data_IF_675338155135
#
_entry.id   IF_675338155135
#
_cell.length_a   1.000
_cell.length_b   1.000
_cell.length_c   1.000
_cell.angle_alpha   90.00
_cell.angle_beta   90.00
_cell.angle_gamma   90.00
#
_symmetry.space_group_name_H-M   'P 1'
#
loop_
_entity.id
_entity.type
_entity.pdbx_description
1 polymer ?
#
# COMPACT_ATOMS: atom_id res chain seq x y z
N UNK A 1 15.25 0.16 3.37
CA UNK A 1 14.47 -0.90 3.90
C UNK A 1 14.53 -0.56 5.19
N UNK A 2 15.51 -0.56 6.04
CA UNK A 2 15.55 0.05 7.54
C UNK A 2 14.37 0.68 8.11
N UNK A 3 15.19 2.12 7.14
CA UNK A 3 14.12 3.19 8.03
C UNK A 3 13.09 2.79 8.24
N UNK A 4 12.30 2.51 6.83
CA UNK A 4 10.79 1.87 7.49
C UNK A 4 10.57 1.51 8.19
N UNK A 5 11.38 0.27 8.46
CA UNK A 5 10.96 -0.95 9.71
C UNK A 5 11.76 0.05 11.16
N UNK A 6 12.37 1.00 11.40
CA UNK A 6 12.52 1.60 12.47
C UNK A 6 11.28 2.50 12.57
N UNK A 7 10.44 3.17 11.74
CA UNK A 7 9.20 3.71 11.75
C UNK A 7 8.24 3.44 12.64
N UNK A 8 7.96 1.90 11.71
CA UNK A 8 6.78 1.42 12.59
C UNK A 8 7.40 0.41 13.55
N UNK A 9 8.30 0.23 14.15
CA UNK A 9 8.92 -0.10 15.25
C UNK A 9 7.89 -0.25 16.49
N UNK A 10 7.38 -0.79 17.43
CA UNK A 10 7.33 -0.46 18.30
C UNK A 10 5.37 -0.23 18.60
N UNK A 11 5.07 0.33 17.02
CA UNK A 11 3.81 0.26 17.22
C UNK A 11 2.59 -0.91 17.52
N UNK A 12 1.51 -0.48 18.22
CA UNK A 12 -0.03 -1.26 18.36
C UNK A 12 -0.58 -1.86 17.25
N UNK A 13 -0.82 -0.98 16.36
CA UNK A 13 -1.95 -0.87 15.44
C UNK A 13 -1.06 -0.90 14.26
N UNK A 14 -1.75 -1.70 13.01
CA UNK A 14 -1.52 -1.56 11.63
C UNK A 14 -2.39 -1.63 10.63
N UNK A 15 -2.64 -1.09 9.50
CA UNK A 15 -3.59 -1.58 8.47
C UNK A 15 -2.72 -1.25 7.10
N UNK A 16 -2.57 -2.58 6.67
CA UNK A 16 -2.25 -2.91 5.02
C UNK A 16 -3.07 -2.64 4.12
N UNK A 17 -2.31 -1.92 3.62
CA UNK A 17 -3.86 -1.41 1.76
C UNK A 17 -2.86 -1.14 1.07
N UNK A 18 -3.76 -2.08 0.44
CA UNK A 18 -3.43 -2.46 -1.55
C UNK A 18 -4.14 -1.34 -2.30
N UNK A 19 -3.17 -0.79 -2.89
CA UNK A 19 -3.71 -0.16 -4.32
C UNK A 19 -4.43 -0.87 -5.09
N UNK A 20 -5.53 0.00 -5.68
CA UNK A 20 -6.58 -1.44 -6.98
C UNK A 20 -5.69 -0.70 -8.28
N UNK A 21 -4.97 -1.74 -8.71
CA UNK A 21 -4.01 -1.55 -9.92
C UNK A 21 -3.40 -0.33 -9.91
N UNK A 22 -2.20 -0.26 -8.54
CA UNK A 22 -1.68 0.88 -8.30
C UNK A 22 -1.12 2.00 -9.89
N UNK A 23 -0.35 1.60 -10.21
CA UNK A 23 0.78 1.95 -11.29
C UNK A 23 -0.62 2.87 -12.80
N UNK A 24 -1.89 1.86 -12.89
CA UNK A 24 -3.01 2.28 -13.67
C UNK A 24 -4.15 3.27 -13.28
N UNK A 25 -3.64 4.16 -11.71
CA UNK A 25 -4.22 5.45 -11.64
C UNK A 25 -3.60 6.46 -11.70
N UNK A 26 -2.42 6.34 -12.57
CA UNK A 26 -1.31 7.34 -13.15
C UNK A 26 -1.56 7.57 -14.37
N UNK A 27 -1.93 9.05 -14.42
CA UNK A 27 -2.11 9.50 -16.12
C UNK A 27 -0.46 9.96 -16.29
N UNK A 28 -0.51 9.10 -17.73
CA UNK A 28 0.82 9.87 -18.40
C UNK A 28 0.55 10.94 -19.14
N UNK A 29 1.73 12.16 -19.49
CA UNK A 29 1.48 13.11 -19.41
C UNK A 29 1.19 13.01 -20.68
N UNK A 30 0.36 14.61 -21.51
CA UNK A 30 0.21 13.80 -23.27
C UNK A 30 1.54 14.06 -23.66
N UNK A 31 2.41 14.32 -23.13
CA UNK A 31 3.95 15.15 -23.96
C UNK A 31 4.61 13.35 -24.19
N UNK A 32 4.52 12.45 -23.59
CA UNK A 32 5.35 11.09 -22.90
C UNK A 32 4.36 10.19 -23.28
N UNK A 33 2.98 10.64 -23.84
CA UNK A 33 2.10 9.74 -24.57
C UNK A 33 2.74 8.75 -25.15
N UNK A 34 2.75 9.80 -26.67
CA UNK A 34 3.68 9.23 -28.03
C UNK A 34 4.83 7.90 -27.49
N UNK A 35 5.69 8.31 -26.47
CA UNK A 35 6.65 7.68 -26.37
C UNK A 35 6.43 6.42 -25.77
N UNK A 36 5.01 6.07 -25.54
CA UNK A 36 4.74 4.56 -25.07
C UNK A 36 3.72 4.03 -26.05
N UNK A 37 3.94 4.02 -27.28
CA UNK A 37 3.05 3.66 -28.08
C UNK A 37 3.47 1.85 -29.13
N UNK A 38 2.73 1.38 -29.05
CA UNK A 38 2.40 0.02 -29.49
C UNK A 38 1.85 -0.33 -30.60
N UNK A 39 2.26 -1.32 -31.81
CA UNK A 39 1.58 -1.34 -32.74
C UNK A 39 0.88 -3.08 -32.74
N UNK A 40 -0.49 -2.88 -32.95
CA UNK A 40 -1.61 -3.95 -32.81
C UNK A 40 -1.25 -4.71 -34.43
N UNK A 41 -2.10 -5.47 -34.86
CA UNK A 41 -2.85 -5.67 -35.89
C UNK A 41 -3.68 -4.96 -36.73
N UNK A 42 -4.44 -4.05 -35.75
CA UNK A 42 -5.58 -3.17 -36.16
C UNK A 42 -5.14 -1.64 -35.88
N UNK A 43 -4.19 -1.19 -35.42
CA UNK A 43 -3.28 -0.04 -35.67
C UNK A 43 -2.56 0.18 -34.95
N UNK A 44 -1.56 1.94 -34.67
CA UNK A 44 -0.81 1.93 -33.11
C UNK A 44 -1.75 2.89 -32.19
N UNK A 45 -1.35 2.61 -30.93
CA UNK A 45 -2.08 2.95 -29.64
C UNK A 45 -1.35 3.32 -29.04
N UNK A 46 -1.60 4.43 -27.55
CA UNK A 46 -0.68 4.72 -26.91
C UNK A 46 -1.27 4.35 -25.29
N UNK A 47 -0.55 4.52 -23.99
CA UNK A 47 -1.26 4.35 -23.38
C UNK A 47 -1.50 5.82 -22.47
N UNK A 48 -2.64 6.05 -22.15
CA UNK A 48 -3.42 7.08 -21.38
C UNK A 48 -3.07 7.18 -19.99
N UNK A 49 -2.85 6.23 -19.40
CA UNK A 49 -2.53 5.52 -17.95
C UNK A 49 -1.29 5.23 -17.77
N UNK A 50 -0.18 4.47 -16.44
CA UNK A 50 0.67 4.03 -16.77
C UNK A 50 0.84 2.68 -16.55
N UNK A 51 1.15 1.92 -17.70
CA UNK A 51 1.36 0.39 -17.99
C UNK A 51 2.21 -0.20 -17.12
N UNK A 52 2.52 -1.49 -17.05
CA UNK A 52 3.47 -2.05 -16.36
C UNK A 52 4.01 -2.59 -17.26
N UNK A 53 5.58 -2.39 -16.87
CA UNK A 53 6.84 -2.62 -17.76
C UNK A 53 7.83 -1.23 -18.07
N UNK A 54 6.98 -0.44 -18.08
CA UNK A 54 7.60 0.72 -18.09
C UNK A 54 8.90 1.09 -16.96
N UNK A 55 10.11 0.87 -17.50
CA UNK A 55 11.42 1.11 -16.33
C UNK A 55 10.95 1.73 -15.53
N UNK A 56 10.68 3.51 -15.50
CA UNK A 56 10.59 4.34 -14.65
C UNK A 56 9.19 4.48 -13.75
N UNK A 57 8.37 3.16 -13.97
CA UNK A 57 6.93 3.17 -13.26
C UNK A 57 7.15 3.25 -11.66
N UNK A 58 7.66 2.55 -11.55
CA UNK A 58 7.78 2.51 -9.93
C UNK A 58 8.37 3.63 -9.23
N UNK A 59 9.28 4.43 -10.05
CA UNK A 59 9.92 6.03 -9.27
C UNK A 59 9.09 6.47 -9.22
N UNK A 60 8.20 6.47 -10.53
CA UNK A 60 7.07 7.63 -10.38
C UNK A 60 6.02 7.41 -9.68
N UNK A 61 5.56 6.35 -9.33
CA UNK A 61 4.17 6.22 -8.80
C UNK A 61 4.48 6.23 -7.28
N UNK A 62 6.08 6.15 -6.53
CA UNK A 62 6.11 6.46 -5.92
C UNK A 62 6.41 8.12 -5.38
N UNK A 63 6.86 8.79 -6.24
CA UNK A 63 6.81 10.42 -6.07
C UNK A 63 5.30 10.76 -6.22
N UNK A 64 4.32 10.03 -6.91
CA UNK A 64 2.66 10.47 -7.00
C UNK A 64 2.19 10.42 -5.47
N UNK A 65 2.83 8.87 -4.61
CA UNK A 65 2.25 8.80 -3.62
C UNK A 65 2.75 9.60 -2.72
N UNK A 66 4.01 10.24 -2.54
CA UNK A 66 4.86 11.08 -1.88
C UNK A 66 3.76 12.20 -1.48
N UNK A 67 3.84 12.35 -3.09
CA UNK A 67 2.98 13.85 -3.21
C UNK A 67 1.42 13.98 -2.46
N UNK A 68 1.00 12.89 -2.65
CA UNK A 68 -0.37 12.70 -2.51
C UNK A 68 -0.56 12.22 -0.99
N UNK A 69 0.09 11.64 -0.20
CA UNK A 69 0.27 11.61 1.03
C UNK A 69 1.17 12.01 2.20
N UNK A 70 1.91 13.70 1.63
CA UNK A 70 2.52 14.60 1.80
C UNK A 70 2.20 14.69 3.56
N UNK A 71 2.65 15.18 4.65
CA UNK A 71 2.67 15.09 5.74
C UNK A 71 1.67 13.71 6.68
N UNK A 72 1.48 12.77 6.37
CA UNK A 72 1.26 11.54 6.64
C UNK A 72 2.55 10.84 6.72
N UNK A 73 3.45 10.96 6.38
CA UNK A 73 4.45 10.20 5.45
C UNK A 73 5.26 10.08 6.52
N UNK A 74 6.08 9.35 7.29
CA UNK A 74 6.91 9.11 8.46
C UNK A 74 5.95 8.98 9.73
N UNK A 75 4.91 9.63 10.18
CA UNK A 75 4.17 10.31 11.32
C UNK A 75 3.14 8.54 11.42
N UNK A 76 2.45 8.46 10.21
CA UNK A 76 1.03 7.26 10.06
C UNK A 76 1.33 6.57 9.62
N UNK A 77 1.97 6.85 8.24
CA UNK A 77 2.04 6.22 6.75
C UNK A 77 3.11 5.92 6.50
N UNK A 78 3.45 4.67 6.06
CA UNK A 78 4.58 4.51 5.18
C UNK A 78 4.28 3.59 4.17
N UNK A 79 4.82 4.45 2.88
CA UNK A 79 4.46 3.87 1.69
C UNK A 79 6.06 3.16 0.99
N UNK A 80 5.21 2.25 0.31
CA UNK A 80 6.84 1.37 0.01
C UNK A 80 6.09 0.65 -1.90
N UNK A 81 5.96 1.06 -2.70
CA UNK A 81 5.64 0.58 -3.76
C UNK A 81 4.33 0.88 -4.24
N UNK A 82 3.28 -0.23 -4.21
CA UNK A 82 1.83 -0.51 -4.55
C UNK A 82 1.42 -0.16 -2.82
N UNK A 83 2.44 -0.89 -1.79
CA UNK A 83 1.77 -0.94 -0.26
C UNK A 83 2.08 0.11 0.64
N UNK A 84 0.79 0.42 0.74
CA UNK A 84 0.59 1.42 2.01
C UNK A 84 0.49 0.79 2.93
N UNK A 85 1.21 0.96 4.24
CA UNK A 85 1.22 1.09 5.53
C UNK A 85 0.39 2.34 6.59
N UNK A 86 -0.56 2.10 7.25
CA UNK A 86 -1.00 3.09 8.10
C UNK A 86 -0.59 2.31 9.46
N UNK A 87 0.17 2.90 10.60
CA UNK A 87 0.68 2.87 11.77
C UNK A 87 0.25 3.32 12.77
N UNK A 88 0.22 3.09 13.91
CA UNK A 88 -0.15 4.10 15.04
C UNK A 88 0.59 3.62 16.35
N UNK A 89 1.23 4.30 17.30
CA UNK A 89 1.96 3.75 18.28
C UNK A 89 0.70 3.79 19.62
N UNK A 90 -0.80 3.78 19.49
CA UNK A 90 -1.12 3.75 20.89
C UNK A 90 -2.41 3.68 19.42
N UNK A 91 -3.22 2.52 19.91
CA UNK A 91 -4.39 1.77 19.62
C UNK A 91 -5.45 2.97 19.33
N UNK A 92 -5.30 3.60 20.05
CA UNK A 92 -7.04 4.97 20.04
C UNK A 92 -6.63 5.60 18.96
N UNK A 93 -5.01 6.25 18.85
CA UNK A 93 -5.03 7.08 17.52
C UNK A 93 -4.97 6.45 16.20
N UNK A 94 -5.20 5.13 16.29
CA UNK A 94 -5.35 4.30 14.76
C UNK A 94 -6.70 4.95 13.80
N UNK A 95 -7.86 4.74 14.08
CA UNK A 95 -9.02 4.60 13.55
C UNK A 95 -9.19 6.65 13.07
N UNK A 96 -8.17 7.38 13.61
CA UNK A 96 -7.95 9.21 13.74
C UNK A 96 -7.15 8.86 12.29
N UNK A 97 -5.61 7.96 11.99
CA UNK A 97 -4.68 8.19 11.12
C UNK A 97 -5.27 7.28 9.71
N UNK A 98 -6.38 6.43 9.59
CA UNK A 98 -7.20 6.12 8.94
C UNK A 98 -7.81 6.73 8.21
N UNK A 99 -8.71 7.61 9.11
CA UNK A 99 -9.54 8.43 9.09
C UNK A 99 -8.88 9.60 7.54
N UNK A 100 -7.78 9.87 8.20
CA UNK A 100 -6.84 10.90 7.27
C UNK A 100 -6.18 10.53 6.24
N UNK A 101 -6.05 9.26 6.06
CA UNK A 101 -5.37 8.37 4.77
C UNK A 101 -6.86 8.30 3.97
N UNK A 102 -7.59 8.07 4.24
CA UNK A 102 -9.12 8.27 3.36
C UNK A 102 -9.38 9.18 2.56
N UNK A 103 -9.30 10.55 3.41
CA UNK A 103 -9.57 12.24 3.20
C UNK A 103 -8.54 11.83 2.11
N UNK A 104 -6.94 11.74 2.43
CA UNK A 104 -5.89 11.65 1.25
C UNK A 104 -6.88 11.34 -0.09
N UNK A 105 -7.10 9.51 0.09
CA UNK A 105 -7.36 8.41 -1.22
C UNK A 105 -8.44 9.00 -1.61
N UNK A 106 -9.23 10.14 -1.05
CA UNK A 106 -10.50 10.61 -2.03
C UNK A 106 -10.23 11.89 -2.63
N UNK A 107 -9.36 12.59 -2.03
CA UNK A 107 -8.88 14.03 -2.70
C UNK A 107 -7.86 13.64 -3.65
N UNK A 108 -7.12 12.65 -3.82
CA UNK A 108 -6.56 12.70 -5.21
C UNK A 108 -7.22 11.42 -6.30
N UNK A 109 -8.53 11.15 -5.65
CA UNK A 109 -8.91 10.05 -6.40
C UNK A 109 -8.22 8.58 -6.34
N UNK A 110 -7.14 8.26 -5.55
CA UNK A 110 -6.93 7.15 -5.64
C UNK A 110 -7.77 5.85 -5.13
N UNK A 111 -8.02 4.81 -5.55
CA UNK A 111 -8.62 3.69 -5.58
C UNK A 111 -7.64 2.36 -4.47
N UNK A 112 -8.87 1.92 -3.55
CA UNK A 112 -8.27 0.71 -2.70
C UNK A 112 -8.62 -0.16 -3.19
N UNK A 113 -8.08 -1.55 -3.38
CA UNK A 113 -8.44 -2.86 -3.24
C UNK A 113 -8.71 -3.59 -2.20
N UNK A 114 -9.98 -3.61 -1.50
CA UNK A 114 -10.58 -3.82 -0.13
C UNK A 114 -10.53 -5.68 -0.24
N UNK A 115 -10.69 -6.01 -0.84
CA UNK A 115 -10.49 -7.24 -1.55
C UNK A 115 -8.78 -7.83 -0.50
N UNK A 116 -7.42 -7.32 -1.02
CA UNK A 116 -6.23 -7.43 -0.48
C UNK A 116 -5.88 -6.48 0.48
N UNK A 117 -7.05 -5.49 1.20
CA UNK A 117 -6.14 -4.67 2.08
C UNK A 117 -6.76 -5.52 3.87
N UNK A 118 -5.88 -4.87 4.58
CA UNK A 118 -6.15 -5.37 5.71
C UNK A 118 -5.83 -4.45 6.53
N UNK A 119 -7.58 -4.42 7.50
CA UNK A 119 -7.71 -3.28 8.71
C UNK A 119 -7.29 -3.89 10.22
N UNK A 120 -6.85 -2.79 11.04
CA UNK A 120 -6.43 -2.69 12.72
C UNK A 120 -6.22 -3.91 12.80
N UNK A 121 -4.76 -4.35 12.44
CA UNK A 121 -4.30 -5.55 13.32
C UNK A 121 -3.34 -5.15 14.05
N UNK A 122 -2.70 -5.79 14.85
CA UNK A 122 -1.97 -5.90 15.81
C UNK A 122 -0.39 -6.27 15.83
N UNK A 123 -0.38 -6.93 14.47
CA UNK A 123 0.52 -7.63 13.38
C UNK A 123 0.41 -7.67 11.83
N UNK A 124 1.51 -7.46 11.32
CA UNK A 124 1.28 -7.55 9.86
C UNK A 124 2.75 -7.77 8.83
N UNK A 125 2.23 -8.26 7.98
CA UNK A 125 3.29 -8.71 6.63
C UNK A 125 3.84 -7.34 5.98
N UNK A 126 5.69 -7.01 6.94
CA UNK A 126 5.73 -5.48 5.77
C UNK A 126 6.77 -6.07 5.44
N UNK A 127 6.97 -5.96 3.91
CA UNK A 127 8.56 -6.17 3.13
C UNK A 127 9.42 -7.52 3.88
N UNK A 128 8.62 -8.29 3.59
CA UNK A 128 9.28 -9.53 3.46
C UNK A 128 9.71 -9.28 5.70
N UNK A 129 9.03 -9.03 6.75
CA UNK A 129 8.92 -9.23 7.85
C UNK A 129 7.61 -8.76 8.57
N UNK A 130 7.49 -9.46 9.50
CA UNK A 130 6.17 -9.56 10.17
C UNK A 130 6.62 -8.58 11.36
N UNK A 131 5.70 -7.35 11.31
CA UNK A 131 5.39 -6.66 12.15
C UNK A 131 5.26 -6.43 13.63
N UNK A 132 5.09 -6.14 14.51
CA UNK A 132 4.54 -6.30 15.80
C UNK A 132 4.75 -5.61 17.10
N UNK A 133 4.27 -4.83 17.62
CA UNK A 133 4.91 -4.26 19.00
C UNK A 133 5.67 -4.74 19.63
N UNK A 134 6.08 -5.85 19.60
CA UNK A 134 7.19 -6.56 20.01
C UNK A 134 8.49 -6.25 19.42
N UNK A 135 8.49 -6.16 18.22
CA UNK A 135 9.40 -5.98 17.38
C UNK A 135 8.81 -6.46 15.81
N UNK A 136 10.13 -6.94 15.02
CA UNK A 136 10.19 -7.18 13.85
C UNK A 136 10.91 -8.50 13.28
N UNK A 137 10.25 -9.62 12.92
CA UNK A 137 10.88 -10.59 12.47
C UNK A 137 10.84 -11.41 11.01
N UNK A 138 11.94 -11.35 10.72
CA UNK A 138 12.45 -11.88 9.13
C UNK A 138 11.21 -13.00 9.30
N UNK A 139 10.50 -12.86 7.77
CA UNK A 139 9.45 -14.13 7.58
C UNK A 139 10.26 -15.20 6.86
N UNK A 140 11.72 -15.34 6.48
CA UNK A 140 12.41 -16.67 6.64
C UNK A 140 12.70 -17.10 7.72
N UNK A 141 12.24 -16.51 9.59
CA UNK A 141 12.85 -17.46 10.45
C UNK A 141 11.38 -17.40 11.14
N UNK A 142 10.05 -16.96 10.40
CA UNK A 142 8.64 -17.64 10.91
C UNK A 142 8.17 -19.11 10.78
N UNK A 143 7.72 -20.01 11.19
CA UNK A 143 7.29 -21.01 10.59
C UNK A 143 6.09 -20.45 9.62
N UNK A 144 6.15 -21.22 8.83
CA UNK A 144 5.08 -21.00 7.34
C UNK A 144 3.31 -21.45 7.75
N UNK A 145 3.35 -22.24 9.37
CA UNK A 145 2.21 -22.19 9.79
C UNK A 145 1.53 -21.08 10.24
N UNK A 146 2.62 -20.61 11.04
CA UNK A 146 2.09 -19.26 11.71
C UNK A 146 1.91 -18.43 10.48
N UNK A 147 2.69 -18.10 9.66
CA UNK A 147 2.57 -16.84 8.82
C UNK A 147 1.21 -17.45 7.63
N UNK A 148 0.71 -18.83 7.67
CA UNK A 148 -0.70 -19.04 7.15
C UNK A 148 -1.70 -18.60 8.29
N UNK A 149 -1.50 -18.76 9.83
CA UNK A 149 -2.48 -18.30 10.84
C UNK A 149 -2.51 -16.96 10.63
N UNK A 150 -1.93 -16.51 10.34
CA UNK A 150 -1.93 -14.53 10.35
C UNK A 150 -2.55 -14.05 9.17
N UNK A 151 -2.46 -14.82 7.49
CA UNK A 151 -3.15 -14.49 6.34
C UNK A 151 -4.92 -15.30 7.08
N UNK A 152 -4.99 -16.61 7.44
CA UNK A 152 -6.68 -17.02 7.95
C UNK A 152 -7.03 -15.78 8.82
N UNK A 153 -6.44 -15.31 10.00
CA UNK A 153 -7.42 -14.18 10.92
C UNK A 153 -7.34 -13.14 10.13
N UNK A 154 -6.48 -12.48 9.32
CA UNK A 154 -6.65 -11.64 8.37
C UNK A 154 -7.70 -11.24 6.90
N UNK A 155 -8.20 -12.52 6.89
CA UNK A 155 -9.48 -12.54 6.36
C UNK A 155 -10.61 -12.91 6.98
N UNK A 156 -10.94 -13.18 7.89
CA UNK A 156 -11.62 -13.22 8.88
C UNK A 156 -12.53 -12.19 9.18
N UNK A 157 -11.12 -11.11 9.57
CA UNK A 157 -11.13 -9.39 10.39
C UNK A 157 -12.18 -9.07 8.78
N UNK A 158 -11.38 -9.02 7.73
CA UNK A 158 -11.85 -8.22 6.83
C UNK A 158 -13.62 -8.77 6.07
N UNK A 159 -13.84 -9.51 6.66
CA UNK A 159 -15.09 -10.31 6.25
C UNK A 159 -16.38 -9.53 7.30
N UNK A 160 -16.04 -9.57 8.87
CA UNK A 160 -16.49 -8.61 10.11
C UNK A 160 -16.46 -7.63 9.45
N UNK A 161 -15.76 -6.77 8.96
CA UNK A 161 -15.95 -5.07 8.77
C UNK A 161 -16.67 -4.92 7.54
N UNK A 162 -16.15 -5.19 6.53
CA UNK A 162 -17.26 -5.04 4.91
C UNK A 162 -18.60 -5.73 5.00
N UNK A 163 -19.27 -6.27 6.27
CA UNK A 163 -20.53 -6.74 6.64
C UNK A 163 -21.07 -7.20 4.97
N UNK A 164 -21.46 -8.03 5.14
CA UNK A 164 -22.60 -8.57 4.07
C UNK A 164 -23.89 -8.34 4.99
#
# INVERSE_FOLDING_TARGET
MEKILQQVFGSEMFSLLDGFSGYNQVLVSKTDQLKTTFRTPWGTYAYRKMPFGLINVGATFQRAMDIAFRGLIQKSVVIYLDDITVFSKNRADHLTHLRRVFEHYRKYGISLNPKKSIFVVTEGKLLGFVVSKQGTISTLNVPRLYLRFLFLTQINLCSLFLGR
#
